data_IF_725038622463
#
_entry.id   IF_725038622463
#
_cell.length_a   1.000
_cell.length_b   1.000
_cell.length_c   1.000
_cell.angle_alpha   90.00
_cell.angle_beta   90.00
_cell.angle_gamma   90.00
#
_symmetry.space_group_name_H-M   'P 1'
#
loop_
_entity.id
_entity.type
_entity.pdbx_description
1 polymer ?
#
# COMPACT_ATOMS: atom_id res chain seq x y z
N UNK A 1 -13.96 31.09 -7.25
CA UNK A 1 -13.81 31.09 -5.84
C UNK A 1 -12.54 30.62 -5.56
N UNK A 2 -11.38 31.20 -5.32
CA UNK A 2 -10.23 31.16 -5.16
C UNK A 2 -9.37 29.78 -4.66
N UNK A 3 -8.54 29.34 -4.36
CA UNK A 3 -7.57 28.49 -3.83
C UNK A 3 -8.35 27.37 -2.68
N UNK A 4 -8.45 26.24 -2.86
CA UNK A 4 -7.97 25.23 -1.58
C UNK A 4 -6.30 24.76 -2.31
N UNK A 5 -5.37 25.78 -1.56
CA UNK A 5 -4.24 25.12 -1.26
C UNK A 5 -4.27 23.95 -0.66
N UNK A 6 -4.54 22.40 -1.48
CA UNK A 6 -3.58 21.58 -0.08
C UNK A 6 -2.76 22.42 0.56
N UNK A 7 -2.73 22.45 1.66
CA UNK A 7 -1.71 22.04 2.48
C UNK A 7 -1.52 20.21 2.47
N UNK A 8 0.07 20.50 1.75
CA UNK A 8 0.45 19.50 1.49
C UNK A 8 0.95 18.57 3.04
N UNK A 9 0.27 18.29 3.61
CA UNK A 9 0.45 18.18 5.04
C UNK A 9 1.67 16.33 4.69
N UNK A 10 3.13 17.07 4.77
CA UNK A 10 3.83 15.48 4.81
C UNK A 10 3.64 14.42 5.28
N UNK A 11 3.18 13.42 4.39
CA UNK A 11 2.61 11.78 4.94
C UNK A 11 3.56 11.52 5.50
N UNK A 12 3.99 11.21 7.14
CA UNK A 12 4.93 10.58 7.69
C UNK A 12 4.82 9.48 7.93
N UNK A 13 5.15 8.31 7.37
CA UNK A 13 4.86 6.87 7.87
C UNK A 13 6.21 5.89 8.23
N UNK A 14 6.01 5.28 8.74
CA UNK A 14 7.61 4.15 9.41
C UNK A 14 7.17 3.13 8.11
N UNK A 15 8.67 2.75 8.02
CA UNK A 15 8.75 1.20 7.06
C UNK A 15 8.04 0.23 7.98
N UNK A 16 7.52 -0.55 6.60
CA UNK A 16 6.47 -1.92 6.96
C UNK A 16 4.67 -1.27 7.42
N UNK A 17 4.87 0.21 7.62
CA UNK A 17 3.51 0.56 7.57
C UNK A 17 2.69 0.53 6.33
N UNK A 18 1.63 1.20 6.54
CA UNK A 18 0.81 1.67 5.13
C UNK A 18 -0.09 3.28 5.26
N UNK A 19 -0.40 3.50 4.54
CA UNK A 19 -0.52 5.17 4.51
C UNK A 19 -2.25 5.11 3.89
N UNK A 20 -3.16 5.64 4.12
CA UNK A 20 -4.05 6.31 3.18
C UNK A 20 -4.16 7.83 2.52
N UNK A 21 -4.61 7.88 1.56
CA UNK A 21 -4.03 9.18 0.63
C UNK A 21 -5.64 9.61 0.54
N UNK A 22 -6.36 10.83 0.42
CA UNK A 22 -7.41 11.03 0.47
C UNK A 22 -7.83 12.18 0.18
N UNK A 23 -8.72 12.11 -0.92
CA UNK A 23 -8.78 13.89 -1.71
C UNK A 23 -10.15 13.49 -1.79
N UNK A 24 -10.69 15.12 -1.91
CA UNK A 24 -11.98 15.29 -1.51
C UNK A 24 -12.70 15.16 -3.50
N UNK A 25 -14.14 14.74 -3.23
CA UNK A 25 -14.41 14.79 -4.59
C UNK A 25 -14.90 15.87 -5.23
N UNK A 26 -14.80 16.33 -6.42
CA UNK A 26 -14.52 17.61 -7.05
C UNK A 26 -15.90 17.84 -8.21
N UNK A 27 -16.04 18.49 -8.51
CA UNK A 27 -16.72 18.60 -9.79
C UNK A 27 -16.18 18.18 -11.25
N UNK A 28 -17.18 17.01 -11.63
CA UNK A 28 -16.49 16.77 -12.55
C UNK A 28 -15.17 15.43 -12.49
N UNK A 29 -14.80 15.40 -11.58
CA UNK A 29 -13.67 14.45 -11.38
C UNK A 29 -14.11 13.18 -11.34
N UNK A 30 -13.18 12.33 -12.22
CA UNK A 30 -13.80 11.27 -12.65
C UNK A 30 -12.83 10.11 -12.13
N UNK A 31 -11.54 10.44 -12.10
CA UNK A 31 -10.60 9.40 -11.65
C UNK A 31 -9.72 9.98 -10.96
N UNK A 32 -8.63 9.44 -10.16
CA UNK A 32 -7.62 9.92 -9.58
C UNK A 32 -6.05 8.60 -9.60
N UNK A 33 -5.11 8.70 -9.81
CA UNK A 33 -4.46 7.88 -10.06
C UNK A 33 -2.96 7.92 -9.78
N UNK A 34 -1.97 7.14 -8.66
CA UNK A 34 -0.92 7.99 -7.97
C UNK A 34 0.31 6.88 -9.09
N UNK A 35 1.36 7.18 -9.35
CA UNK A 35 2.41 7.03 -9.72
C UNK A 35 3.30 6.44 -8.27
N UNK A 36 3.66 5.34 -7.73
CA UNK A 36 4.48 5.13 -7.03
C UNK A 36 5.21 3.78 -7.02
N UNK A 37 6.76 4.25 -6.67
CA UNK A 37 7.42 2.90 -6.85
C UNK A 37 7.35 1.89 -7.99
N UNK A 38 6.86 3.28 -9.23
CA UNK A 38 6.85 2.53 -10.49
C UNK A 38 5.55 1.81 -10.77
N UNK A 39 4.48 1.92 -9.48
CA UNK A 39 3.33 0.97 -9.55
C UNK A 39 2.22 2.81 -9.79
N UNK A 40 1.11 2.36 -11.07
CA UNK A 40 0.00 2.84 -11.09
C UNK A 40 -1.02 2.31 -10.17
N UNK A 41 -1.12 3.57 -9.45
CA UNK A 41 -2.27 3.08 -7.82
C UNK A 41 -3.56 3.99 -7.87
N UNK A 42 -4.41 3.58 -8.86
CA UNK A 42 -5.65 3.74 -8.71
C UNK A 42 -6.45 4.10 -7.45
N UNK A 43 -7.46 5.38 -7.13
CA UNK A 43 -8.05 5.27 -5.84
C UNK A 43 -9.33 4.80 -5.97
N UNK A 44 -9.90 4.29 -5.18
CA UNK A 44 -11.50 4.25 -5.29
C UNK A 44 -12.44 5.23 -4.10
N UNK A 45 -13.44 5.06 -4.96
CA UNK A 45 -14.38 6.38 -4.63
C UNK A 45 -15.31 5.67 -3.32
N UNK A 46 -15.58 6.66 -2.38
CA UNK A 46 -15.95 6.13 -1.54
C UNK A 46 -16.92 7.37 -1.24
N UNK A 47 -17.99 7.87 -1.31
CA UNK A 47 -19.01 8.49 -1.18
C UNK A 47 -18.32 9.92 -2.05
N UNK A 48 -18.04 11.14 -1.01
CA UNK A 48 -17.48 12.31 -1.54
C UNK A 48 -15.93 12.45 -1.40
N UNK A 49 -15.53 11.22 -1.31
CA UNK A 49 -14.12 10.74 -0.99
C UNK A 49 -13.65 10.26 -2.14
N UNK A 50 -12.18 10.58 -2.55
CA UNK A 50 -11.41 9.54 -3.27
C UNK A 50 -10.52 9.14 -2.08
N UNK A 51 -10.18 7.58 -2.26
CA UNK A 51 -8.87 6.95 -1.66
C UNK A 51 -7.99 5.86 -2.11
N UNK A 52 -6.96 5.50 -1.46
CA UNK A 52 -6.06 4.63 -2.06
C UNK A 52 -5.42 4.45 -0.94
N UNK A 53 -4.27 3.44 -0.58
CA UNK A 53 -3.77 3.15 0.45
C UNK A 53 -2.55 2.52 -0.20
N UNK A 54 -1.24 3.03 0.32
CA UNK A 54 -0.18 2.45 -0.34
C UNK A 54 0.96 1.72 1.07
N UNK A 55 1.38 0.64 0.40
CA UNK A 55 2.16 0.30 1.56
C UNK A 55 3.68 0.65 1.03
N UNK A 56 4.53 0.73 2.22
CA UNK A 56 6.02 1.71 2.61
C UNK A 56 6.97 0.03 3.10
N UNK A 57 7.02 -0.64 1.98
CA UNK A 57 8.41 -1.84 2.53
C UNK A 57 9.15 -1.56 3.70
N UNK A 58 9.37 -2.60 4.44
CA UNK A 58 10.07 -2.89 5.17
C UNK A 58 11.77 -2.32 5.02
N UNK A 59 11.79 -2.63 3.91
CA UNK A 59 13.47 -2.54 3.64
C UNK A 59 13.35 -1.28 2.86
N UNK A 60 12.32 -0.06 2.80
CA UNK A 60 12.42 1.15 2.19
C UNK A 60 13.34 1.85 2.44
N UNK A 61 14.32 2.75 2.27
CA UNK A 61 15.61 3.56 3.01
C UNK A 61 14.40 4.59 3.50
N UNK A 62 14.68 4.84 4.94
CA UNK A 62 14.13 6.42 5.45
C UNK A 62 14.18 7.59 4.55
N UNK A 63 13.58 8.78 4.38
CA UNK A 63 13.79 9.70 3.65
C UNK A 63 12.10 10.02 2.79
N UNK A 64 12.44 11.19 1.70
CA UNK A 64 11.16 11.77 1.76
C UNK A 64 10.92 11.04 -0.09
N UNK A 65 10.19 10.40 -0.44
CA UNK A 65 9.62 10.09 -1.58
C UNK A 65 8.46 10.89 -1.65
N UNK A 66 8.76 11.16 -3.37
CA UNK A 66 7.56 11.44 -3.97
C UNK A 66 6.67 10.70 -4.70
N UNK A 67 5.29 10.91 -4.80
CA UNK A 67 4.62 9.94 -5.53
C UNK A 67 3.60 10.99 -6.46
N UNK A 68 3.79 10.86 -8.23
CA UNK A 68 2.87 12.02 -8.64
C UNK A 68 1.47 11.50 -8.99
N UNK A 69 0.43 12.64 -8.87
CA UNK A 69 -0.83 11.85 -8.40
C UNK A 69 -1.27 13.18 -9.79
N UNK A 70 -1.80 12.08 -10.28
CA UNK A 70 -2.87 12.62 -11.56
C UNK A 70 -4.44 12.43 -11.18
N UNK A 71 -5.02 13.49 -11.07
CA UNK A 71 -6.63 13.63 -11.18
C UNK A 71 -6.78 14.04 -12.66
N UNK A 72 -7.99 13.13 -13.31
CA UNK A 72 -8.95 13.07 -14.46
C UNK A 72 -10.39 13.54 -14.61
N UNK A 73 -10.85 14.75 -14.76
CA UNK A 73 -12.02 15.36 -15.09
C UNK A 73 -12.80 14.43 -16.48
N UNK A 74 -14.36 14.65 -16.16
CA UNK A 74 -15.01 14.38 -17.02
C UNK A 74 -15.29 15.20 -18.52
N UNK A 75 -14.38 16.21 -18.80
CA UNK A 75 -14.53 16.85 -19.57
C UNK A 75 -13.02 16.83 -20.44
N UNK A 76 -12.19 15.71 -19.82
CA UNK A 76 -10.65 15.32 -20.62
C UNK A 76 -9.56 15.85 -19.45
N UNK A 77 -9.36 17.48 -19.30
CA UNK A 77 -8.33 17.91 -18.36
C UNK A 77 -7.76 17.47 -17.27
N UNK A 78 -7.00 17.49 -17.21
CA UNK A 78 -5.90 16.70 -15.91
C UNK A 78 -5.33 17.69 -15.45
N UNK A 79 -5.09 17.39 -13.81
CA UNK A 79 -4.24 18.21 -12.85
C UNK A 79 -3.14 16.91 -12.30
N UNK A 80 -2.22 18.00 -11.96
CA UNK A 80 -1.18 17.02 -11.28
C UNK A 80 -0.78 17.35 -9.96
N UNK A 81 -0.67 16.69 -9.14
CA UNK A 81 0.01 17.12 -7.43
C UNK A 81 1.47 16.17 -7.45
N UNK A 82 2.46 16.44 -6.62
CA UNK A 82 3.93 15.74 -5.96
C UNK A 82 3.15 15.49 -4.72
N UNK A 83 2.61 14.10 -4.26
CA UNK A 83 2.45 14.11 -2.90
C UNK A 83 3.97 13.39 -1.94
N UNK A 84 4.22 13.88 -0.93
CA UNK A 84 5.51 13.45 -0.32
C UNK A 84 5.05 12.74 0.82
N UNK A 85 5.74 11.92 0.57
CA UNK A 85 5.97 10.79 2.16
C UNK A 85 7.20 10.67 3.03
N UNK A 86 7.32 10.75 3.65
CA UNK A 86 8.22 10.94 4.21
C UNK A 86 8.22 9.68 5.35
N UNK A 87 9.30 8.39 4.64
CA UNK A 87 9.49 7.51 5.40
C UNK A 87 10.55 7.60 6.91
N UNK A 88 10.06 7.11 7.81
CA UNK A 88 10.51 6.63 9.02
C UNK A 88 11.17 5.68 9.00
N UNK A 89 12.53 5.66 9.87
CA UNK A 89 13.10 4.21 10.33
C UNK A 89 12.35 3.48 11.41
N UNK A 90 12.04 2.85 11.35
CA UNK A 90 11.58 1.55 12.04
C UNK A 90 12.68 0.85 12.84
N UNK A 91 12.57 0.07 14.03
CA UNK A 91 13.68 -0.78 14.56
C UNK A 91 12.66 -2.39 14.75
N UNK A 92 13.04 -3.29 13.99
CA UNK A 92 12.37 -4.61 14.13
C UNK A 92 12.93 -5.68 15.10
N UNK A 93 12.67 -6.51 16.10
CA UNK A 93 13.30 -7.17 16.79
C UNK A 93 13.76 -8.97 15.23
N UNK A 94 14.65 -9.35 15.25
CA UNK A 94 15.25 -10.37 15.19
C UNK A 94 14.76 -11.44 16.52
N UNK A 95 14.22 -12.70 15.33
CA UNK A 95 14.06 -13.84 16.08
C UNK A 95 14.47 -14.93 15.31
N UNK A 96 15.39 -15.91 16.35
CA UNK A 96 16.03 -16.94 15.42
C UNK A 96 14.97 -18.23 15.76
N UNK A 97 14.65 -18.71 14.62
CA UNK A 97 13.69 -19.86 14.36
C UNK A 97 14.42 -21.44 14.03
N UNK A 98 14.32 -22.30 14.64
CA UNK A 98 15.43 -23.62 14.48
C UNK A 98 13.83 -24.47 13.27
N UNK A 99 14.29 -24.76 12.65
CA UNK A 99 13.21 -25.63 11.89
C UNK A 99 13.97 -26.87 11.14
N UNK A 100 12.98 -27.68 10.44
CA UNK A 100 13.09 -28.94 10.06
C UNK A 100 14.49 -28.04 8.87
N UNK A 101 15.12 -28.91 8.17
CA UNK A 101 15.88 -28.66 6.86
C UNK A 101 15.26 -28.69 5.40
N UNK A 102 13.71 -29.63 5.46
CA UNK A 102 13.12 -29.35 4.50
C UNK A 102 12.28 -27.99 4.34
N UNK A 103 12.53 -27.22 5.08
CA UNK A 103 11.31 -25.76 5.22
C UNK A 103 12.67 -24.57 4.72
N UNK A 104 13.69 -25.06 4.55
CA UNK A 104 14.33 -23.98 4.06
C UNK A 104 15.57 -24.43 2.50
N UNK A 105 15.98 -25.79 2.72
CA UNK A 105 16.48 -26.88 2.04
C UNK A 105 15.64 -27.61 1.03
N UNK A 106 14.88 -26.36 -0.13
CA UNK A 106 13.73 -27.32 -0.67
C UNK A 106 13.82 -28.05 -1.89
N UNK A 107 13.42 -29.52 -1.68
CA UNK A 107 13.62 -30.53 -2.81
C UNK A 107 13.11 -29.40 -4.25
N UNK A 108 13.48 -30.33 -5.50
CA UNK A 108 13.00 -30.18 -6.64
C UNK A 108 11.50 -29.83 -6.88
N UNK A 109 11.03 -31.09 -6.38
CA UNK A 109 9.37 -31.04 -6.57
C UNK A 109 8.92 -29.70 -5.74
N UNK A 110 9.32 -29.34 -4.39
CA UNK A 110 8.86 -28.43 -3.61
C UNK A 110 9.11 -27.15 -4.18
N UNK A 111 10.26 -26.92 -4.68
CA UNK A 111 11.06 -25.81 -5.16
C UNK A 111 10.29 -25.22 -6.29
N UNK A 112 9.95 -26.13 -7.65
CA UNK A 112 9.22 -26.27 -8.32
C UNK A 112 7.78 -25.88 -8.18
N UNK A 113 7.40 -26.78 -6.96
CA UNK A 113 5.58 -25.89 -6.60
C UNK A 113 5.98 -24.79 -5.78
N UNK A 114 6.74 -23.93 -5.22
CA UNK A 114 6.73 -22.78 -4.27
C UNK A 114 7.13 -21.62 -5.64
N UNK A 115 7.73 -21.96 -6.78
CA UNK A 115 8.06 -21.07 -8.06
C UNK A 115 6.53 -21.01 -8.46
N UNK A 116 5.87 -21.92 -8.73
CA UNK A 116 4.81 -22.13 -9.32
C UNK A 116 3.44 -21.01 -8.61
N UNK A 117 3.19 -21.61 -6.98
CA UNK A 117 2.50 -20.27 -6.36
C UNK A 117 2.98 -19.08 -6.11
N UNK A 118 4.25 -19.07 -6.24
CA UNK A 118 4.71 -17.24 -6.17
C UNK A 118 4.01 -16.47 -7.34
N UNK A 119 4.53 -17.25 -8.27
CA UNK A 119 4.25 -16.68 -9.93
C UNK A 119 2.53 -16.53 -9.61
N UNK A 120 1.58 -17.06 -8.80
CA UNK A 120 0.12 -17.31 -8.99
C UNK A 120 0.23 -16.00 -8.20
N UNK A 121 0.54 -16.02 -6.81
CA UNK A 121 0.70 -15.36 -5.55
C UNK A 121 0.36 -13.57 -6.28
N UNK A 122 1.78 -13.36 -6.97
CA UNK A 122 2.02 -12.10 -7.62
C UNK A 122 1.33 -11.89 -8.73
N UNK A 123 0.56 -12.96 -9.39
CA UNK A 123 -0.39 -11.92 -10.73
C UNK A 123 -1.43 -11.75 -9.63
N UNK A 124 -1.69 -12.26 -8.62
CA UNK A 124 -2.94 -11.98 -7.89
C UNK A 124 -2.98 -10.85 -7.62
N UNK A 125 -1.56 -9.85 -6.63
CA UNK A 125 -1.38 -9.38 -6.24
C UNK A 125 -1.09 -7.93 -6.95
N UNK A 126 -0.78 -8.29 -8.34
CA UNK A 126 -0.64 -7.40 -8.98
C UNK A 126 -1.86 -6.82 -9.97
N UNK A 127 -2.97 -7.32 -9.72
CA UNK A 127 -4.31 -6.57 -9.75
C UNK A 127 -4.85 -5.61 -8.91
N UNK A 128 -4.91 -4.36 -9.18
CA UNK A 128 -5.43 -3.63 -8.66
C UNK A 128 -7.00 -3.64 -9.14
N UNK A 129 -8.07 -3.51 -7.78
CA UNK A 129 -9.78 -3.77 -7.90
C UNK A 129 -9.95 -1.97 -7.42
N UNK A 130 -10.01 -0.90 -8.04
CA UNK A 130 -10.30 0.66 -7.32
C UNK A 130 -11.75 0.75 -7.17
N UNK A 131 -12.14 -0.14 -6.01
CA UNK A 131 -13.46 -0.47 -5.56
C UNK A 131 -13.38 -1.28 -4.11
N UNK A 132 -13.84 -0.20 -2.96
CA UNK A 132 -14.16 -0.67 -2.05
C UNK A 132 -15.17 -2.43 -1.47
N UNK A 133 -14.48 -3.38 -1.52
CA UNK A 133 -15.52 -4.27 -1.23
C UNK A 133 -15.93 -4.68 0.23
N UNK A 134 -15.18 -4.23 1.18
CA UNK A 134 -15.48 -4.23 2.75
C UNK A 134 -16.70 -3.76 2.70
N UNK A 135 -17.34 -3.71 3.57
CA UNK A 135 -18.30 -3.03 4.37
C UNK A 135 -18.68 -2.59 5.62
N UNK A 136 -17.74 -3.55 6.03
CA UNK A 136 -17.65 -2.96 7.53
C UNK A 136 -16.29 -2.78 8.12
N UNK A 137 -15.26 -2.04 9.30
CA UNK A 137 -14.17 -2.01 9.81
C UNK A 137 -13.51 -3.01 9.44
N UNK A 138 -12.85 -3.38 9.09
CA UNK A 138 -11.70 -4.73 10.14
C UNK A 138 -11.84 -5.59 11.62
N UNK A 139 -11.83 -6.01 11.36
CA UNK A 139 -12.26 -7.09 13.01
C UNK A 139 -10.94 -7.77 13.21
N UNK A 140 -10.80 -8.12 14.22
CA UNK A 140 -9.20 -8.87 14.62
C UNK A 140 -9.68 -10.52 14.55
N UNK A 141 -9.07 -11.17 13.54
CA UNK A 141 -9.90 -12.73 12.79
C UNK A 141 -10.10 -13.25 14.47
N UNK A 142 -9.34 -13.24 15.48
CA UNK A 142 -9.09 -14.25 16.33
C UNK A 142 -9.35 -13.68 17.42
N UNK A 143 -11.05 -13.36 18.30
CA UNK A 143 -11.75 -12.63 19.53
C UNK A 143 -10.45 -12.94 20.66
N UNK A 144 -10.10 -12.12 21.37
CA UNK A 144 -9.56 -12.33 21.97
C UNK A 144 -7.88 -11.99 22.42
N UNK A 145 -7.59 -11.60 21.01
CA UNK A 145 -5.81 -11.59 20.75
C UNK A 145 -5.83 -10.41 20.91
N UNK A 146 -5.17 -9.77 21.38
CA UNK A 146 -4.04 -8.24 21.22
C UNK A 146 -2.92 -8.20 19.86
N UNK A 147 -3.63 -8.28 18.59
CA UNK A 147 -2.57 -7.68 17.64
C UNK A 147 -1.84 -9.02 17.36
N UNK A 148 -1.29 -8.93 16.05
CA UNK A 148 -0.43 -9.68 15.47
C UNK A 148 0.96 -9.22 15.55
N UNK A 149 1.94 -9.59 16.73
CA UNK A 149 3.11 -9.28 17.44
C UNK A 149 4.13 -9.84 16.29
N UNK A 150 3.96 -10.30 15.08
CA UNK A 150 5.12 -10.69 14.67
C UNK A 150 5.22 -9.95 13.43
N UNK A 151 4.62 -8.77 12.82
CA UNK A 151 5.06 -8.20 11.61
C UNK A 151 5.71 -7.29 11.77
N UNK A 152 7.13 -7.88 11.08
CA UNK A 152 8.89 -7.28 10.78
C UNK A 152 9.47 -8.04 11.15
N UNK A 153 9.28 -8.97 11.97
CA UNK A 153 10.44 -9.54 12.67
C UNK A 153 11.20 -10.65 11.59
N UNK A 154 12.27 -10.48 11.41
CA UNK A 154 13.37 -10.54 10.56
C UNK A 154 14.15 -11.94 11.56
N UNK A 155 14.31 -12.91 10.79
CA UNK A 155 15.03 -14.13 10.83
C UNK A 155 16.10 -14.52 10.52
#
# INVERSE_FOLDING_TARGET
VNLLGALAAALVVGQGQAVQIEYPQEVGLASIHMVWNDRHIPFAQSGERWFTVIGIDLNTTPGDYSGAVTFTFADGHTRTLAETVTVQSRVFPTTRLDVAPKYVDLSEVDGARAAREANEINAIYATITPEAYWMQPFQVPIPGITGGRNFGIGT
#
